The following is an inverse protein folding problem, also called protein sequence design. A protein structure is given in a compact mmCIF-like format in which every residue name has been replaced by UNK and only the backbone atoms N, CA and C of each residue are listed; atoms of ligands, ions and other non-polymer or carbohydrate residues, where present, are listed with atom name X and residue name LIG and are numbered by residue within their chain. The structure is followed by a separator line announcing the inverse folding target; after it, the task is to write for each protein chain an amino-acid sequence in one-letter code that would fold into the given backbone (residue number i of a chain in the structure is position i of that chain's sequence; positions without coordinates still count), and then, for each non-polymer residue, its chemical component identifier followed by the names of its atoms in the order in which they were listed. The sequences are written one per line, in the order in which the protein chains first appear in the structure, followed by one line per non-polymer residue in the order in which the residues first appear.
data_IF_455459190308
#
_entry.id   IF_455459190308
#
_cell.length_a   1.000
_cell.length_b   1.000
_cell.length_c   1.000
_cell.angle_alpha   90.00
_cell.angle_beta   90.00
_cell.angle_gamma   90.00
#
_symmetry.space_group_name_H-M   'P 1'
#
loop_
_entity.id
_entity.type
_entity.pdbx_description
1 polymer ?
#
# COMPACT_ATOMS: atom_id res chain seq x y z
N UNK A 1 -1.68 45.56 39.03
CA UNK A 1 -1.11 45.17 37.42
C UNK A 1 -0.93 43.63 38.01
N UNK A 2 -1.56 42.78 38.38
CA UNK A 2 -0.74 40.99 38.87
C UNK A 2 -2.21 40.09 38.39
N UNK A 3 -3.38 40.69 37.59
CA UNK A 3 -4.30 39.82 37.21
C UNK A 3 -3.74 39.60 35.50
N UNK A 4 -2.98 39.95 34.98
CA UNK A 4 -3.05 39.39 33.30
C UNK A 4 -2.18 38.40 33.15
N UNK A 5 -0.72 37.70 34.18
CA UNK A 5 -0.18 37.17 33.84
C UNK A 5 -0.47 35.83 34.62
N UNK A 6 -1.63 35.27 34.65
CA UNK A 6 -1.73 33.95 35.29
C UNK A 6 -2.58 33.45 34.12
N UNK A 7 -2.66 33.85 33.19
CA UNK A 7 -3.56 33.39 32.00
C UNK A 7 -2.93 32.98 30.98
N UNK A 8 -1.29 33.20 31.16
CA UNK A 8 -0.45 32.96 30.09
C UNK A 8 -0.30 31.45 30.45
N UNK A 9 -0.41 30.79 31.61
CA UNK A 9 0.21 29.39 31.58
C UNK A 9 -0.44 28.24 31.32
N UNK A 10 -1.89 28.49 31.62
CA UNK A 10 -2.52 27.36 31.68
C UNK A 10 -2.96 26.82 30.32
N UNK A 11 -2.72 27.72 28.51
CA UNK A 11 -2.86 27.39 27.68
C UNK A 11 -2.10 26.60 26.97
N UNK A 12 -0.72 26.29 27.56
CA UNK A 12 0.32 25.68 27.03
C UNK A 12 0.23 24.39 27.46
N UNK A 13 -0.32 23.91 28.95
CA UNK A 13 -0.59 22.60 29.14
C UNK A 13 -1.92 21.71 29.00
N UNK A 14 -2.99 22.44 28.58
CA UNK A 14 -4.19 22.46 28.00
C UNK A 14 -3.99 21.43 26.49
N UNK A 15 -2.88 21.95 25.65
CA UNK A 15 -2.94 21.96 24.02
C UNK A 15 -1.77 20.27 24.29
N UNK A 16 -0.55 20.32 25.57
CA UNK A 16 0.29 18.95 25.87
C UNK A 16 -0.53 17.99 25.87
N UNK A 17 -1.84 17.95 26.60
CA UNK A 17 -2.71 16.88 27.03
C UNK A 17 -3.07 16.48 26.18
N UNK A 18 -4.17 17.27 25.35
CA UNK A 18 -4.49 16.84 23.87
C UNK A 18 -3.73 16.16 22.82
N UNK A 19 -2.63 16.53 22.66
CA UNK A 19 -1.61 15.88 21.76
C UNK A 19 -1.03 14.29 22.44
N UNK A 20 -0.99 14.14 23.87
CA UNK A 20 -0.50 13.04 24.45
C UNK A 20 -2.09 12.35 24.51
N UNK A 21 -2.89 13.17 23.98
CA UNK A 21 -4.57 12.17 24.39
C UNK A 21 -4.30 11.08 23.04
N UNK A 22 -4.41 12.04 21.59
CA UNK A 22 -4.23 12.12 20.72
C UNK A 22 -3.44 10.24 20.26
N UNK A 23 -2.33 10.75 20.15
CA UNK A 23 -0.98 9.90 20.42
C UNK A 23 -1.29 8.89 20.87
N UNK A 24 -1.58 8.24 22.13
CA UNK A 24 -2.21 7.00 22.95
C UNK A 24 -3.18 6.64 22.28
N UNK A 25 -4.20 7.04 21.71
CA UNK A 25 -5.29 6.65 20.83
C UNK A 25 -4.59 6.02 19.22
N UNK A 26 -3.90 6.28 18.91
CA UNK A 26 -3.43 6.08 17.72
C UNK A 26 -2.62 5.00 17.86
N UNK A 27 -1.83 4.78 19.08
CA UNK A 27 -0.98 3.87 19.38
C UNK A 27 -1.78 2.53 19.65
N UNK A 28 -2.86 2.91 20.31
CA UNK A 28 -3.76 2.02 20.62
C UNK A 28 -4.69 1.21 19.65
N UNK A 29 -4.96 2.21 18.60
CA UNK A 29 -5.36 1.72 17.55
C UNK A 29 -5.02 0.80 16.28
N UNK A 30 -3.37 1.24 16.31
CA UNK A 30 -2.46 0.68 15.81
C UNK A 30 -2.09 -1.02 16.22
N UNK A 31 -2.12 -1.35 17.58
CA UNK A 31 -1.85 -2.45 18.23
C UNK A 31 -2.83 -3.19 18.33
N UNK A 32 -4.06 -2.56 18.01
CA UNK A 32 -5.58 -3.18 17.84
C UNK A 32 -5.34 -4.17 16.27
N UNK A 33 -4.76 -3.09 15.08
CA UNK A 33 -4.84 -3.35 13.90
C UNK A 33 -4.03 -4.24 13.73
N UNK A 34 -3.17 -3.97 14.41
CA UNK A 34 -1.60 -5.44 14.64
C UNK A 34 -2.17 -6.42 14.63
N UNK A 35 -2.77 -6.41 15.73
CA UNK A 35 -3.07 -8.01 15.94
C UNK A 35 -4.32 -8.33 15.57
N UNK A 36 -5.10 -7.39 14.95
CA UNK A 36 -6.29 -8.19 13.95
C UNK A 36 -5.59 -8.37 12.78
N UNK A 37 -4.79 -8.25 12.57
CA UNK A 37 -4.18 -8.39 11.14
C UNK A 37 -4.29 -9.68 10.52
N UNK A 38 -3.39 -10.84 10.49
CA UNK A 38 -3.68 -12.10 10.29
C UNK A 38 -5.52 -12.68 10.10
N UNK A 39 -6.05 -11.89 11.15
CA UNK A 39 -7.56 -12.46 11.18
C UNK A 39 -8.01 -11.77 9.82
N UNK A 40 -7.73 -10.30 9.53
CA UNK A 40 -8.43 -9.79 8.26
C UNK A 40 -7.61 -10.40 6.89
N UNK A 41 -6.41 -10.93 6.92
CA UNK A 41 -6.11 -11.41 6.14
C UNK A 41 -6.99 -12.06 5.71
N UNK A 42 -6.96 -13.70 6.87
CA UNK A 42 -6.90 -15.04 6.41
C UNK A 42 -8.77 -14.78 6.32
N UNK A 43 -9.86 -13.91 6.60
CA UNK A 43 -11.37 -13.68 6.04
C UNK A 43 -11.28 -13.05 4.96
N UNK A 44 -10.08 -12.49 3.96
CA UNK A 44 -10.09 -11.88 2.54
C UNK A 44 -9.96 -13.03 1.79
N UNK A 45 -8.89 -13.47 1.73
CA UNK A 45 -8.67 -14.97 1.63
C UNK A 45 -10.02 -16.01 1.28
N UNK A 46 -10.96 -15.97 2.26
CA UNK A 46 -11.72 -17.08 2.36
C UNK A 46 -12.70 -16.20 1.11
N UNK A 47 -13.06 -14.97 1.37
CA UNK A 47 -14.07 -14.63 0.80
C UNK A 47 -13.82 -13.70 -0.64
N UNK A 48 -12.68 -13.41 -0.93
CA UNK A 48 -12.55 -12.78 -2.04
C UNK A 48 -12.79 -13.16 -3.38
N UNK A 49 -13.45 -12.15 -3.93
CA UNK A 49 -13.93 -12.43 -5.52
C UNK A 49 -12.93 -12.10 -6.69
N UNK A 50 -12.28 -13.03 -7.44
CA UNK A 50 -11.98 -12.35 -8.75
C UNK A 50 -12.25 -12.25 -9.98
N UNK A 51 -11.98 -10.85 -10.25
CA UNK A 51 -12.84 -10.05 -11.51
C UNK A 51 -11.92 -10.50 -12.87
N UNK A 52 -12.30 -11.37 -13.96
CA UNK A 52 -11.54 -11.22 -14.85
C UNK A 52 -11.55 -9.70 -15.58
N UNK A 53 -12.02 -8.63 -15.57
CA UNK A 53 -11.63 -7.29 -15.94
C UNK A 53 -11.26 -6.96 -14.86
N UNK A 54 -11.25 -7.04 -13.44
CA UNK A 54 -10.66 -6.13 -12.50
C UNK A 54 -10.09 -6.93 -12.06
N UNK A 55 -9.53 -7.70 -11.97
CA UNK A 55 -8.38 -8.40 -11.37
C UNK A 55 -9.10 -8.87 -9.57
N UNK A 56 -8.50 -7.89 -8.70
CA UNK A 56 -9.04 -8.74 -7.24
C UNK A 56 -9.27 -7.35 -6.36
N UNK A 57 -10.31 -7.40 -5.35
CA UNK A 57 -10.13 -5.98 -4.79
C UNK A 57 -9.59 -6.77 -3.30
N UNK A 58 -8.23 -5.67 -3.00
CA UNK A 58 -7.34 -6.22 -1.72
C UNK A 58 -7.94 -5.82 -0.46
N UNK A 59 -7.55 -6.36 0.19
CA UNK A 59 -7.81 -5.51 1.88
C UNK A 59 -6.94 -4.20 1.93
N UNK A 60 -8.12 -3.27 2.30
CA UNK A 60 -7.20 -2.11 2.50
C UNK A 60 -6.09 -1.51 4.14
N UNK A 61 -6.90 -2.83 5.20
CA UNK A 61 -6.24 -2.58 6.26
C UNK A 61 -4.78 -2.48 6.58
N UNK A 62 -3.82 -3.71 5.85
CA UNK A 62 -2.67 -3.34 5.96
C UNK A 62 -1.79 -2.17 5.54
N UNK A 63 -2.22 -1.05 4.32
CA UNK A 63 -2.02 -0.15 4.07
C UNK A 63 -2.28 1.01 4.72
N UNK A 64 -3.57 1.01 5.50
CA UNK A 64 -3.81 2.22 6.49
C UNK A 64 -3.43 1.91 7.73
N UNK A 65 -2.99 0.58 8.39
CA UNK A 65 -2.42 -0.15 9.60
C UNK A 65 -0.68 0.29 9.37
N UNK A 66 0.01 -0.15 7.86
CA UNK A 66 1.26 0.20 7.65
C UNK A 66 1.35 2.26 7.64
N UNK A 67 0.50 2.80 7.32
CA UNK A 67 0.77 4.53 7.52
C UNK A 67 0.40 4.84 8.73
N UNK A 68 0.14 3.56 9.90
CA UNK A 68 -0.28 4.83 11.56
C UNK A 68 1.23 4.08 11.88
N UNK A 69 1.58 2.87 11.32
CA UNK A 69 2.85 2.53 12.05
C UNK A 69 3.79 3.42 11.74
N UNK A 70 4.14 4.17 10.49
CA UNK A 70 4.79 5.05 10.13
C UNK A 70 5.14 6.16 11.07
N UNK A 71 3.85 6.82 10.83
CA UNK A 71 3.36 8.22 11.86
C UNK A 71 3.82 8.15 13.03
N UNK A 72 3.32 6.79 13.96
CA UNK A 72 3.87 6.55 15.11
C UNK A 72 6.06 6.79 15.49
N UNK A 73 5.99 5.61 13.95
CA UNK A 73 7.67 6.24 14.11
C UNK A 73 8.24 7.51 13.88
N UNK A 74 7.77 8.21 13.07
CA UNK A 74 8.21 9.80 13.11
C UNK A 74 7.90 10.41 14.25
N UNK A 75 6.17 9.84 15.15
CA UNK A 75 6.89 11.32 15.92
C UNK A 75 7.21 10.67 17.13
N UNK A 76 7.15 9.31 17.45
CA UNK A 76 7.69 8.61 19.14
C UNK A 76 9.85 7.75 18.54
N UNK A 77 9.92 8.13 17.23
CA UNK A 77 11.37 7.39 17.09
C UNK A 77 11.49 5.82 16.92
N UNK A 78 10.34 5.12 17.88
CA UNK A 78 10.90 3.67 18.01
C UNK A 78 10.81 2.79 16.59
N UNK A 79 11.67 2.23 16.23
CA UNK A 79 12.00 1.48 15.58
C UNK A 79 10.95 0.44 15.00
N UNK A 80 10.59 -0.14 16.16
CA UNK A 80 9.26 -1.37 15.68
C UNK A 80 8.42 -0.86 15.08
N UNK A 81 7.83 0.23 15.03
CA UNK A 81 6.56 0.60 14.30
C UNK A 81 6.88 0.88 12.52
N UNK A 82 8.48 1.13 12.89
CA UNK A 82 9.26 1.26 11.39
C UNK A 82 8.96 -0.29 10.37
N UNK A 83 9.68 -1.17 11.02
CA UNK A 83 9.69 -2.72 11.02
C UNK A 83 8.42 -3.36 10.45
N UNK A 84 7.56 -2.81 11.67
CA UNK A 84 6.36 -3.78 11.53
C UNK A 84 5.38 -2.79 10.12
N UNK A 85 5.47 -1.62 9.95
CA UNK A 85 5.46 -0.79 8.82
C UNK A 85 5.63 -1.65 7.29
N UNK A 86 6.95 -1.78 7.30
CA UNK A 86 7.73 -2.42 6.42
C UNK A 86 7.36 -4.39 6.18
N UNK A 87 7.10 -4.61 7.00
CA UNK A 87 6.52 -5.96 7.36
C UNK A 87 5.20 -6.27 6.43
N UNK A 88 4.12 -5.05 6.85
CA UNK A 88 2.88 -5.20 6.32
C UNK A 88 2.87 -4.85 4.70
N UNK A 89 4.06 -3.65 4.25
CA UNK A 89 4.22 -3.46 3.18
C UNK A 89 4.57 -4.38 1.99
N UNK A 90 5.61 -5.29 2.50
CA UNK A 90 6.71 -6.31 1.96
C UNK A 90 5.46 -7.43 1.85
N UNK A 91 4.88 -7.93 2.36
CA UNK A 91 3.79 -8.97 2.73
C UNK A 91 2.76 -8.49 1.50
N UNK A 92 1.94 -7.56 1.71
CA UNK A 92 1.18 -7.11 0.31
C UNK A 92 0.89 -7.22 -0.73
N UNK A 93 2.44 -7.05 -0.86
CA UNK A 93 2.61 -8.01 -2.67
C UNK A 93 1.81 -9.24 -2.96
N UNK A 94 2.39 -10.21 -1.66
CA UNK A 94 1.93 -11.62 -1.67
C UNK A 94 0.35 -11.91 -1.57
N UNK A 95 -0.39 -10.97 -1.80
CA UNK A 95 -1.46 -11.47 -1.87
C UNK A 95 -2.21 -11.52 -3.34
N UNK A 96 -1.02 -10.60 -4.72
CA UNK A 96 -1.33 -11.13 -5.89
C UNK A 96 -1.47 -12.77 -5.98
N UNK A 97 -0.55 -13.50 -5.21
CA UNK A 97 -0.90 -15.36 -5.51
C UNK A 97 -2.36 -15.04 -5.05
N UNK A 98 -3.30 -15.08 -4.42
CA UNK A 98 -4.25 -15.18 -4.71
C UNK A 98 -5.41 -15.36 -6.05
N UNK A 99 -4.48 -14.44 -7.16
CA UNK A 99 -5.24 -14.21 -8.37
C UNK A 99 -5.24 -15.85 -9.05
N UNK A 100 -6.25 -16.11 -9.74
CA UNK A 100 -6.41 -17.12 -10.57
C UNK A 100 -5.06 -17.15 -11.44
N UNK A 101 -3.95 -18.30 -11.50
CA UNK A 101 -3.42 -17.89 -12.84
C UNK A 101 -4.09 -18.34 -13.93
N UNK A 102 -5.01 -19.06 -14.28
CA UNK A 102 -5.91 -18.98 -15.55
C UNK A 102 -6.23 -17.71 -16.13
N UNK A 103 -6.54 -16.82 -15.30
CA UNK A 103 -7.54 -15.40 -15.71
C UNK A 103 -6.78 -14.95 -17.16
N UNK A 104 -5.70 -14.84 -17.08
CA UNK A 104 -5.00 -14.43 -18.33
C UNK A 104 -5.31 -14.95 -19.84
N UNK A 105 -6.03 -16.39 -19.46
CA UNK A 105 -6.14 -17.18 -20.99
C UNK A 105 -7.85 -16.65 -21.85
N UNK A 106 -8.66 -16.01 -20.80
CA UNK A 106 -9.79 -15.59 -21.11
C UNK A 106 -9.79 -14.31 -21.61
N UNK A 107 -8.63 -13.18 -21.11
CA UNK A 107 -8.71 -12.34 -21.49
C UNK A 107 -7.78 -12.24 -23.15
N UNK A 108 -7.14 -13.19 -23.68
CA UNK A 108 -6.51 -13.44 -24.89
C UNK A 108 -8.04 -14.46 -26.13
N UNK A 109 -8.35 -14.87 -24.71
CA UNK A 109 -9.40 -15.24 -25.71
C UNK A 109 -10.64 -14.54 -26.45
N UNK A 110 -11.16 -13.54 -25.56
CA UNK A 110 -11.78 -12.50 -25.89
C UNK A 110 -11.07 -11.55 -27.20
N UNK A 111 -9.99 -11.13 -27.33
CA UNK A 111 -9.34 -10.73 -28.23
C UNK A 111 -8.91 -11.65 -29.17
N UNK A 112 -8.48 -12.88 -29.02
CA UNK A 112 -8.81 -13.57 -30.47
C UNK A 112 -10.23 -13.75 -31.19
N UNK A 113 -10.72 -13.83 -30.81
CA UNK A 113 -12.25 -13.76 -31.05
C UNK A 113 -12.36 -12.63 -31.91
N UNK A 114 -12.31 -11.12 -31.56
CA UNK A 114 -12.59 -9.96 -32.18
C UNK A 114 -11.95 -9.94 -33.02
N UNK A 115 -10.26 -10.27 -33.11
CA UNK A 115 -9.22 -10.39 -34.53
C UNK A 115 -9.27 -11.59 -35.43
N UNK A 116 -10.50 -12.49 -35.09
CA UNK A 116 -10.80 -13.61 -36.43
C UNK A 116 -12.70 -12.92 -36.45
N UNK A 117 -12.95 -12.47 -35.94
CA UNK A 117 -14.28 -12.19 -37.03
C UNK A 117 -13.95 -11.04 -38.24
N UNK A 118 -13.14 -10.29 -38.91
CA UNK A 118 -13.11 -9.66 -40.06
C UNK A 118 -13.83 -8.24 -40.00
N UNK A 119 -14.05 -7.73 -38.92
CA UNK A 119 -14.89 -6.92 -38.76
C UNK A 119 -13.83 -5.43 -38.06
N UNK A 120 -12.57 -5.62 -37.98
CA UNK A 120 -11.72 -4.67 -37.83
C UNK A 120 -10.53 -4.89 -38.32
N UNK A 121 -9.98 -3.83 -39.58
CA UNK A 121 -9.01 -3.46 -40.35
C UNK A 121 -7.52 -3.42 -39.41
N UNK A 122 -6.74 -3.81 -40.34
CA UNK A 122 -4.95 -4.47 -39.99
C UNK A 122 -4.54 -2.79 -39.14
N UNK A 123 -4.80 -1.96 -39.69
CA UNK A 123 -4.59 -0.34 -38.59
C UNK A 123 -5.27 -0.37 -36.87
N UNK A 124 -6.58 -1.22 -36.90
CA UNK A 124 -7.20 -0.82 -35.91
C UNK A 124 -6.76 -2.05 -34.82
N UNK A 125 -6.75 -2.92 -35.22
CA UNK A 125 -5.92 -4.24 -35.12
C UNK A 125 -4.57 -3.99 -34.29
N UNK A 126 -3.85 -3.28 -34.87
CA UNK A 126 -2.00 -3.46 -34.26
C UNK A 126 -2.46 -2.34 -33.59
N UNK A 127 -3.42 -1.29 -33.24
CA UNK A 127 -3.48 -0.17 -32.36
C UNK A 127 -4.00 -1.05 -31.01
N UNK A 128 -5.24 -2.09 -30.95
CA UNK A 128 -6.05 -2.74 -29.83
C UNK A 128 -4.73 -3.54 -29.32
N UNK A 129 -4.09 -4.58 -30.29
CA UNK A 129 -2.71 -5.12 -29.78
C UNK A 129 -1.76 -4.31 -28.84
N UNK A 130 -1.42 -2.98 -29.58
CA UNK A 130 -0.59 -2.22 -28.57
C UNK A 130 -1.00 -1.71 -27.38
N UNK A 131 -2.28 -1.32 -27.82
CA UNK A 131 -3.12 -0.76 -25.98
C UNK A 131 -3.61 -1.98 -25.39
N UNK A 132 -3.48 -3.10 -25.75
CA UNK A 132 -4.04 -4.17 -24.93
C UNK A 132 -2.78 -5.04 -24.34
N UNK A 133 -1.34 -4.71 -25.10
CA UNK A 133 0.11 -5.27 -24.30
C UNK A 133 0.49 -4.03 -23.20
N UNK A 134 0.29 -2.51 -23.54
CA UNK A 134 0.43 -1.62 -23.00
C UNK A 134 -0.16 -1.37 -21.65
N UNK A 135 -1.58 -1.78 -21.69
CA UNK A 135 -2.53 -2.00 -20.29
C UNK A 135 -2.35 -3.33 -19.57
N UNK A 136 -1.95 -4.48 -20.34
CA UNK A 136 -1.55 -5.37 -19.49
C UNK A 136 -0.10 -5.33 -18.93
N UNK A 137 0.73 -4.61 -19.53
CA UNK A 137 2.10 -4.33 -19.10
C UNK A 137 1.72 -3.30 -17.62
N UNK A 138 1.03 -2.30 -18.30
CA UNK A 138 0.53 -1.31 -16.53
C UNK A 138 -0.15 -2.00 -15.93
N UNK A 139 -1.23 -3.28 -15.95
CA UNK A 139 -1.98 -3.91 -15.37
C UNK A 139 -1.04 -4.79 -14.37
N UNK A 140 0.05 -5.21 -14.82
CA UNK A 140 0.70 -6.25 -14.22
C UNK A 140 2.23 -6.05 -13.96
N UNK A 141 2.65 -3.94 -14.30
CA UNK A 141 3.39 -3.61 -13.70
C UNK A 141 3.47 -1.99 -13.31
N UNK A 142 1.80 -1.64 -13.28
CA UNK A 142 1.56 -0.64 -12.61
C UNK A 142 1.31 -1.07 -11.52
N UNK A 143 1.72 -0.67 -10.22
CA UNK A 143 1.28 -0.61 -8.85
C UNK A 143 0.76 0.65 -9.04
N UNK A 144 -1.47 0.55 -9.43
CA UNK A 144 -2.06 1.83 -8.43
C UNK A 144 -2.50 1.51 -7.32
N UNK A 145 -1.37 0.32 -6.32
CA UNK A 145 -0.18 0.20 -5.40
C UNK A 145 0.84 1.39 -5.23
N UNK A 146 0.79 2.24 -6.43
CA UNK A 146 2.54 2.55 -6.70
C UNK A 146 2.59 3.98 -6.16
N UNK A 147 1.22 5.01 -6.33
CA UNK A 147 1.49 5.97 -4.94
C UNK A 147 1.63 5.70 -3.26
N UNK A 148 1.05 4.57 -2.88
CA UNK A 148 1.35 4.23 -1.63
C UNK A 148 2.34 3.11 -1.78
N UNK A 149 2.99 2.32 -2.94
CA UNK A 149 3.85 1.59 -2.57
C UNK A 149 5.43 2.39 -3.17
N UNK A 150 5.21 3.90 -3.70
CA UNK A 150 6.39 4.14 -3.85
C UNK A 150 6.60 5.76 -2.37
N UNK A 151 5.32 5.58 -1.72
CA UNK A 151 5.32 6.74 -0.68
C UNK A 151 5.77 5.28 0.70
N UNK A 152 4.96 3.82 0.57
CA UNK A 152 5.46 3.25 1.01
C UNK A 152 6.85 2.42 0.92
N UNK A 153 7.66 2.45 -0.36
CA UNK A 153 9.14 1.97 -0.73
C UNK A 153 9.95 3.07 -0.44
N UNK A 154 9.75 4.56 -0.18
CA UNK A 154 10.24 5.76 0.34
C UNK A 154 10.15 5.37 1.42
N UNK A 155 8.95 5.05 2.35
CA UNK A 155 8.79 4.49 4.02
C UNK A 155 9.80 3.33 4.48
N UNK A 156 9.56 2.56 3.34
CA UNK A 156 10.76 0.85 3.79
C UNK A 156 12.39 1.22 3.18
N UNK A 157 12.58 2.15 2.40
CA UNK A 157 14.12 2.60 2.36
C UNK A 157 14.22 3.53 3.80
N UNK A 158 13.52 4.32 4.12
CA UNK A 158 13.77 5.16 5.32
C UNK A 158 13.74 4.33 6.21
N UNK A 159 12.68 3.36 6.56
CA UNK A 159 12.65 2.91 7.76
C UNK A 159 13.57 1.79 8.07
N UNK A 160 14.03 1.45 6.98
CA UNK A 160 15.70 0.39 6.79
C UNK A 160 17.02 1.01 6.91
N UNK A 161 17.23 2.21 6.55
CA UNK A 161 17.88 3.09 6.54
C UNK A 161 18.13 3.20 8.05
N UNK A 162 17.02 4.12 8.50
CA UNK A 162 16.93 4.41 10.08
C UNK A 162 17.05 3.59 11.09
N UNK A 163 16.72 1.97 11.01
CA UNK A 163 16.75 0.71 11.71
C UNK A 163 18.06 0.60 11.60
N UNK A 164 19.18 0.39 10.88
CA UNK A 164 20.17 0.13 10.71
C UNK A 164 20.06 -0.82 9.80
N UNK A 165 19.37 -1.64 9.15
CA UNK A 165 18.99 -2.95 8.76
C UNK A 165 19.48 -2.67 7.59
N UNK A 166 19.79 -1.85 7.09
CA UNK A 166 20.83 -1.91 5.40
C UNK A 166 22.18 -1.67 5.53
N UNK A 167 23.31 -3.19 5.66
CA UNK A 167 24.44 -2.40 5.63
C UNK A 167 24.60 -2.96 4.04
N UNK A 168 24.81 -1.42 3.35
CA UNK A 168 25.67 -1.39 2.21
C UNK A 168 25.38 -1.99 1.10
N UNK A 169 24.44 -1.65 0.46
CA UNK A 169 24.04 -1.53 -1.02
C UNK A 169 22.63 -1.12 -1.38
N UNK A 170 22.89 0.41 -2.14
CA UNK A 170 21.98 1.17 -2.55
C UNK A 170 21.77 -0.17 -4.13
N UNK A 171 20.95 -0.54 -4.70
CA UNK A 171 20.43 -1.14 -5.93
C UNK A 171 20.06 -0.16 -6.46
N UNK A 172 20.71 0.73 -7.10
CA UNK A 172 19.93 1.88 -8.19
C UNK A 172 19.41 0.74 -8.93
N UNK A 173 18.36 1.46 -8.97
CA UNK A 173 16.77 0.50 -9.95
C UNK A 173 16.09 1.95 -10.73
N UNK A 174 17.14 2.30 -11.46
CA UNK A 174 16.24 3.70 -12.69
C UNK A 174 17.15 2.65 -14.09
N UNK A 175 17.63 1.66 -13.83
CA UNK A 175 18.14 0.55 -15.43
C UNK A 175 17.65 -0.74 -15.12
N UNK A 176 16.36 -0.62 -16.19
CA UNK A 176 15.72 -1.41 -17.01
C UNK A 176 14.05 -1.61 -17.38
#
# INVERSE_FOLDING_TARGET
MKKRLFLAIILPQLLFSQKAFYLEEIKKSAEKGWQDHPRVIAEWKRSYQPSVLWGYNSPGQPIYLASSLALLYELTKETSYARRAAELLASYGDLRQAYPKEYWKTRVRTHLKIRESGLVDEKTKKVIEHDLASSADFIFHSPEWVHTSLRAETTIHWARWHSGTLNGRAVSLCDS
#
